data_IF_335301759605
#
_entry.id   IF_335301759605
#
_cell.length_a   1.000
_cell.length_b   1.000
_cell.length_c   1.000
_cell.angle_alpha   90.00
_cell.angle_beta   90.00
_cell.angle_gamma   90.00
#
_symmetry.space_group_name_H-M   'P 1'
#
loop_
_entity.id
_entity.type
_entity.pdbx_description
1 polymer ?
#
# COMPACT_ATOMS: atom_id res chain seq x y z
N UNK A 1 -38.34 -25.32 30.06
CA UNK A 1 -38.26 -24.52 30.79
C UNK A 1 -36.82 -23.54 30.48
N UNK A 2 -36.78 -22.12 29.98
CA UNK A 2 -35.77 -21.41 30.31
C UNK A 2 -33.93 -21.45 29.70
N UNK A 3 -33.36 -20.86 29.39
CA UNK A 3 -33.52 -19.13 28.39
C UNK A 3 -32.18 -19.13 28.05
N UNK A 4 -32.58 -17.75 26.93
CA UNK A 4 -31.21 -17.59 25.94
C UNK A 4 -30.57 -16.70 26.92
N UNK A 5 -29.19 -17.09 26.57
CA UNK A 5 -28.27 -16.02 26.34
C UNK A 5 -27.47 -15.29 25.18
N UNK A 6 -28.29 -14.74 23.99
CA UNK A 6 -27.19 -13.77 23.16
C UNK A 6 -25.54 -13.46 24.13
N UNK A 7 -24.47 -13.83 23.00
CA UNK A 7 -23.24 -12.95 23.44
C UNK A 7 -23.03 -12.44 21.87
N UNK A 8 -23.55 -10.85 21.68
CA UNK A 8 -22.59 -10.24 20.98
C UNK A 8 -21.20 -10.19 20.99
N UNK A 9 -20.49 -11.03 20.84
CA UNK A 9 -19.05 -10.71 21.03
C UNK A 9 -18.74 -10.07 19.48
N UNK A 10 -18.85 -8.74 19.29
CA UNK A 10 -18.05 -8.08 18.13
C UNK A 10 -16.61 -8.08 18.71
N UNK A 11 -16.14 -9.40 18.28
CA UNK A 11 -14.28 -9.92 18.06
C UNK A 11 -14.10 -8.62 16.91
N UNK A 12 -14.25 -7.44 17.21
CA UNK A 12 -13.31 -6.55 16.53
C UNK A 12 -12.43 -7.34 15.98
N UNK A 13 -12.53 -7.60 15.02
CA UNK A 13 -10.62 -8.31 14.28
C UNK A 13 -9.81 -6.99 14.06
N UNK A 14 -9.24 -6.74 15.04
CA UNK A 14 -8.32 -5.57 14.39
C UNK A 14 -7.32 -6.62 13.58
N UNK A 15 -7.23 -5.94 12.56
CA UNK A 15 -6.70 -6.22 11.54
C UNK A 15 -5.11 -6.82 12.16
N UNK A 16 -4.60 -7.79 11.67
CA UNK A 16 -3.60 -9.07 12.28
C UNK A 16 -2.32 -7.12 11.43
N UNK A 17 -1.72 -6.60 12.40
CA UNK A 17 -0.51 -5.82 12.09
C UNK A 17 0.05 -6.06 10.62
N UNK A 18 0.18 -7.22 9.78
CA UNK A 18 0.56 -7.42 8.96
C UNK A 18 -0.30 -6.96 7.20
N UNK A 19 -1.49 -6.79 7.95
CA UNK A 19 -3.15 -6.37 7.01
C UNK A 19 -3.32 -4.69 7.55
N UNK A 20 -2.88 -4.03 8.06
CA UNK A 20 -2.92 -2.80 8.32
C UNK A 20 -2.29 -1.72 7.38
N UNK A 21 -1.23 -2.17 7.15
CA UNK A 21 -0.54 -1.50 5.67
C UNK A 21 -0.50 -2.27 4.17
N UNK A 22 -1.34 -1.85 3.30
CA UNK A 22 -1.04 -2.42 1.77
C UNK A 22 0.12 -1.70 0.94
N UNK A 23 1.29 -1.86 0.27
CA UNK A 23 2.14 -1.15 -0.60
C UNK A 23 1.51 -1.13 -2.13
N UNK A 24 0.98 -0.59 -2.48
CA UNK A 24 0.88 -0.98 -3.87
C UNK A 24 1.72 0.06 -4.76
N UNK A 25 2.41 -0.99 -5.48
CA UNK A 25 3.65 -0.69 -6.56
C UNK A 25 3.29 -0.81 -7.80
N UNK A 26 3.58 0.71 -8.21
CA UNK A 26 3.26 0.87 -9.73
C UNK A 26 4.53 0.26 -10.69
N UNK A 27 4.14 -0.89 -11.49
CA UNK A 27 5.34 -1.34 -11.99
C UNK A 27 5.28 -0.66 -13.76
N UNK A 28 6.22 -0.62 -14.43
CA UNK A 28 6.10 -0.35 -16.31
C UNK A 28 6.28 -1.46 -16.58
N UNK A 29 7.43 -1.44 -17.02
CA UNK A 29 8.21 -3.70 -17.93
C UNK A 29 9.06 -4.12 -16.43
N UNK A 30 8.42 -5.56 -16.62
CA UNK A 30 9.72 -5.72 -15.53
C UNK A 30 11.17 -5.55 -15.36
N UNK A 31 12.21 -5.32 -14.35
CA UNK A 31 13.41 -5.82 -14.53
C UNK A 31 14.02 -5.44 -12.92
N UNK A 32 15.49 -5.39 -12.96
CA UNK A 32 15.95 -5.85 -11.65
C UNK A 32 15.33 -4.68 -10.54
N UNK A 33 15.46 -3.60 -10.39
CA UNK A 33 14.70 -2.71 -9.86
C UNK A 33 13.20 -2.44 -9.21
N UNK A 34 12.38 -3.27 -10.35
CA UNK A 34 11.14 -3.62 -9.65
C UNK A 34 10.95 -4.92 -8.71
N UNK A 35 12.13 -5.90 -9.47
CA UNK A 35 12.45 -7.00 -8.86
C UNK A 35 12.99 -6.48 -7.21
N UNK A 36 13.65 -5.72 -7.15
CA UNK A 36 14.96 -5.55 -6.12
C UNK A 36 13.50 -4.34 -5.21
N UNK A 37 13.01 -4.29 -5.26
CA UNK A 37 11.42 -3.64 -4.71
C UNK A 37 10.75 -4.74 -4.25
N UNK A 38 10.23 -4.81 -4.78
CA UNK A 38 9.28 -6.39 -4.61
C UNK A 38 9.98 -7.42 -3.52
N UNK A 39 10.99 -7.33 -3.70
CA UNK A 39 12.46 -8.43 -2.78
C UNK A 39 12.39 -7.40 -1.91
N UNK A 40 12.40 -6.32 -1.74
CA UNK A 40 12.82 -5.77 -0.07
C UNK A 40 11.34 -5.63 0.64
N UNK A 41 9.98 -5.34 0.23
CA UNK A 41 8.79 -5.11 0.58
C UNK A 41 8.63 -6.84 1.07
N UNK A 42 8.71 -8.14 0.71
CA UNK A 42 9.02 -9.47 0.90
C UNK A 42 9.93 -9.56 2.11
N UNK A 43 11.00 -8.87 2.14
CA UNK A 43 12.31 -9.20 3.43
C UNK A 43 11.79 -8.25 5.12
N UNK A 44 10.68 -7.31 4.81
CA UNK A 44 10.29 -6.88 5.55
C UNK A 44 8.68 -6.86 6.13
N UNK A 45 8.40 -7.80 5.40
CA UNK A 45 6.87 -7.99 5.85
C UNK A 45 5.79 -7.37 5.11
N UNK A 46 5.98 -6.60 4.39
CA UNK A 46 4.98 -5.82 3.30
C UNK A 46 3.86 -6.44 3.15
N UNK A 47 2.41 -6.48 2.81
CA UNK A 47 1.63 -6.88 1.91
C UNK A 47 1.90 -5.91 0.59
N UNK A 48 2.15 -6.70 -0.59
CA UNK A 48 2.34 -5.96 -1.71
C UNK A 48 1.64 -6.40 -2.68
N UNK A 49 0.84 -5.70 -3.69
CA UNK A 49 0.57 -5.30 -4.92
C UNK A 49 1.25 -4.87 -5.80
N UNK A 50 0.96 -5.34 -6.16
CA UNK A 50 1.40 -4.70 -8.27
C UNK A 50 0.41 -4.17 -9.34
N UNK A 51 0.64 -3.07 -9.69
CA UNK A 51 -0.30 -2.51 -10.49
C UNK A 51 1.10 -2.84 -12.02
N UNK A 52 0.67 -3.51 -12.66
CA UNK A 52 1.31 -3.80 -13.97
C UNK A 52 0.43 -2.45 -15.50
N UNK A 53 1.09 -1.66 -15.51
CA UNK A 53 1.30 -0.76 -16.68
C UNK A 53 2.24 -0.50 -17.71
N UNK A 54 3.11 -2.07 -17.96
CA UNK A 54 4.03 -2.56 -19.21
C UNK A 54 3.43 -1.67 -20.67
N UNK A 55 2.09 -1.68 -20.84
CA UNK A 55 1.36 -1.57 -22.09
C UNK A 55 1.34 0.02 -22.09
N UNK A 56 1.77 0.40 -20.94
CA UNK A 56 1.56 1.97 -21.10
C UNK A 56 3.10 2.80 -21.12
N UNK A 57 3.68 2.02 -21.17
CA UNK A 57 5.31 2.66 -20.38
C UNK A 57 6.61 1.89 -19.80
N UNK A 58 7.34 1.96 -20.22
CA UNK A 58 8.43 0.99 -19.66
C UNK A 58 8.95 0.87 -18.13
N UNK A 59 8.71 2.39 -17.54
CA UNK A 59 9.15 2.64 -15.88
C UNK A 59 7.62 3.70 -15.84
N UNK A 60 7.01 3.68 -14.55
CA UNK A 60 6.12 4.01 -14.05
C UNK A 60 6.10 6.16 -14.15
N UNK A 61 7.21 6.86 -14.96
CA UNK A 61 7.31 7.61 -15.26
C UNK A 61 6.82 7.94 -16.83
N UNK A 62 7.09 7.30 -18.05
CA UNK A 62 6.66 6.91 -18.81
C UNK A 62 5.18 6.91 -19.26
N UNK A 63 4.22 6.48 -17.87
CA UNK A 63 2.71 6.44 -17.85
C UNK A 63 2.13 7.61 -17.60
N UNK A 64 1.28 8.13 -18.55
CA UNK A 64 0.54 9.37 -18.12
C UNK A 64 -0.27 9.52 -16.86
N UNK A 65 -0.29 10.11 -16.31
CA UNK A 65 -0.82 10.58 -14.67
C UNK A 65 -2.37 9.88 -14.50
N UNK A 66 -2.74 10.63 -15.54
CA UNK A 66 -4.58 9.93 -15.74
C UNK A 66 -4.71 8.66 -15.75
N UNK A 67 -3.71 7.59 -16.58
CA UNK A 67 -3.66 6.42 -16.56
C UNK A 67 -3.64 5.78 -14.82
N UNK A 68 -2.32 6.34 -14.52
CA UNK A 68 -1.67 6.00 -12.91
C UNK A 68 -2.80 6.07 -11.77
N UNK A 69 -3.48 7.43 -11.86
CA UNK A 69 -4.44 7.70 -11.27
C UNK A 69 -5.95 6.90 -10.97
N UNK A 70 -6.06 6.71 -12.75
CA UNK A 70 -7.56 5.38 -12.65
C UNK A 70 -7.15 4.17 -11.89
N UNK A 71 -5.71 4.01 -12.50
CA UNK A 71 -5.82 2.19 -11.94
C UNK A 71 -5.31 2.41 -10.13
N UNK A 72 -4.19 3.22 -9.61
CA UNK A 72 -4.36 3.69 -8.05
C UNK A 72 -5.75 3.80 -7.69
N UNK A 73 -6.58 4.45 -7.92
CA UNK A 73 -7.80 4.46 -7.44
C UNK A 73 -8.61 3.29 -7.24
N UNK A 74 -8.59 2.51 -8.47
CA UNK A 74 -9.06 1.16 -8.68
C UNK A 74 -8.70 0.03 -7.42
N UNK A 75 -7.24 0.23 -7.54
CA UNK A 75 -6.66 -0.51 -5.89
C UNK A 75 -6.59 -0.17 -4.80
N UNK A 76 -7.27 1.24 -4.68
CA UNK A 76 -7.17 1.76 -3.10
C UNK A 76 -8.89 1.03 -2.86
N UNK A 77 -9.71 1.23 -3.78
CA UNK A 77 -11.14 0.97 -3.90
C UNK A 77 -11.16 -0.28 -3.54
N UNK A 78 -10.34 -1.55 -4.00
CA UNK A 78 -10.41 -2.66 -3.60
C UNK A 78 -9.63 -2.84 -2.49
N UNK A 79 -9.08 -2.48 -1.54
CA UNK A 79 -8.03 -2.15 -0.30
C UNK A 79 -9.01 -2.36 0.61
N UNK A 80 -8.77 -3.68 1.69
CA UNK A 80 -8.89 -3.31 2.85
C UNK A 80 -8.03 -3.24 3.64
N UNK A 81 -7.22 -2.99 3.28
CA UNK A 81 -6.22 -1.87 4.59
C UNK A 81 -6.28 -0.74 4.64
N UNK A 82 -6.30 -0.16 5.85
CA UNK A 82 -6.28 0.97 6.65
C UNK A 82 -5.69 1.59 6.31
N UNK A 83 -4.01 1.43 6.20
CA UNK A 83 -3.20 2.39 5.21
C UNK A 83 -2.81 1.76 4.13
N UNK A 84 -2.38 2.59 3.02
CA UNK A 84 -2.20 2.27 1.87
C UNK A 84 -0.59 3.40 1.72
N UNK A 85 0.21 2.72 0.98
CA UNK A 85 1.46 3.20 0.24
C UNK A 85 1.81 3.24 -1.13
N UNK A 86 1.63 4.04 -1.53
CA UNK A 86 1.70 3.91 -3.11
C UNK A 86 3.45 4.04 -3.44
N UNK A 87 3.84 3.57 -4.09
CA UNK A 87 5.05 3.93 -4.95
C UNK A 87 5.39 3.43 -6.11
N UNK A 88 6.04 4.11 -6.87
CA UNK A 88 6.47 3.80 -8.02
C UNK A 88 7.85 2.20 -8.17
N UNK A 89 7.86 1.00 -8.42
CA UNK A 89 8.79 -0.07 -8.22
C UNK A 89 10.04 0.55 -8.83
N UNK A 90 10.45 0.67 -9.98
CA UNK A 90 11.65 0.92 -10.55
C UNK A 90 12.91 1.74 -10.18
N UNK A 91 12.04 2.81 -8.76
CA UNK A 91 12.95 4.07 -8.45
C UNK A 91 12.89 3.27 -6.86
N UNK A 92 12.03 3.07 -5.82
CA UNK A 92 11.96 2.45 -4.70
C UNK A 92 12.47 1.21 -4.51
N UNK A 93 13.00 1.43 -2.92
CA UNK A 93 13.43 0.21 -2.11
C UNK A 93 12.63 0.38 -1.03
N UNK A 94 12.04 -0.69 -0.18
CA UNK A 94 11.55 -0.26 1.08
C UNK A 94 12.36 -1.13 1.99
N UNK A 95 12.68 -0.12 3.16
CA UNK A 95 13.29 0.04 4.30
C UNK A 95 12.82 -0.43 5.57
N UNK A 96 13.22 -1.11 6.46
CA UNK A 96 12.21 -1.23 7.61
C UNK A 96 10.65 -1.61 8.01
N UNK A 97 9.89 -1.75 9.01
CA UNK A 97 8.70 -2.64 8.83
C UNK A 97 7.90 -1.85 9.37
N UNK A 98 6.40 -2.75 8.86
CA UNK A 98 5.60 -1.59 8.26
C UNK A 98 4.81 -0.57 9.48
N UNK A 99 4.77 -1.23 10.73
CA UNK A 99 4.50 -0.69 11.76
C UNK A 99 5.17 0.72 11.76
N UNK A 100 6.93 1.24 11.95
CA UNK A 100 7.60 1.94 11.31
C UNK A 100 6.85 3.39 10.95
N UNK A 101 6.25 2.89 9.74
CA UNK A 101 5.61 4.00 8.94
C UNK A 101 4.37 4.19 9.46
N UNK A 102 3.63 3.47 9.52
CA UNK A 102 2.02 3.31 10.41
C UNK A 102 2.50 4.32 11.37
N UNK A 103 3.45 4.27 12.50
CA UNK A 103 3.39 5.06 13.55
C UNK A 103 4.04 6.43 13.49
N UNK A 104 4.93 6.55 12.26
CA UNK A 104 5.34 7.79 11.67
C UNK A 104 3.97 8.29 10.97
N UNK A 105 3.12 7.78 10.00
CA UNK A 105 2.02 8.65 9.81
C UNK A 105 0.72 9.18 10.81
N UNK A 106 0.99 8.49 11.84
CA UNK A 106 0.10 8.50 12.93
C UNK A 106 0.42 10.04 13.77
N UNK A 107 2.03 9.78 13.86
CA UNK A 107 2.35 10.84 14.56
C UNK A 107 2.32 12.06 13.97
N UNK A 108 1.94 12.06 12.40
CA UNK A 108 1.81 13.32 11.85
C UNK A 108 0.75 13.81 11.05
N UNK A 109 -0.46 12.77 12.07
CA UNK A 109 -1.53 12.95 12.19
C UNK A 109 -2.25 13.58 10.97
N UNK A 110 -1.94 12.96 9.45
CA UNK A 110 -2.20 13.12 8.41
C UNK A 110 -2.86 12.53 7.39
N UNK A 111 -4.12 12.75 6.86
CA UNK A 111 -4.83 12.13 6.13
C UNK A 111 -4.07 11.43 4.96
N UNK A 112 -3.24 12.34 4.71
CA UNK A 112 -2.20 11.99 3.48
C UNK A 112 -0.74 12.46 3.82
N UNK A 113 0.20 11.53 3.32
CA UNK A 113 1.58 12.20 3.31
C UNK A 113 2.25 12.35 1.82
N UNK A 114 2.23 13.40 1.56
CA UNK A 114 3.53 13.48 0.15
C UNK A 114 4.74 13.43 0.38
N UNK A 115 5.84 12.43 -0.06
CA UNK A 115 7.18 12.28 -0.19
C UNK A 115 7.57 13.66 -1.01
N UNK A 116 8.47 14.49 -0.70
CA UNK A 116 8.63 15.20 -1.87
C UNK A 116 9.98 14.92 -2.56
N UNK A 117 10.38 15.20 -3.91
CA UNK A 117 11.44 14.50 -4.48
C UNK A 117 11.21 13.13 -4.80
N UNK A 118 10.41 12.63 -4.68
CA UNK A 118 10.41 11.29 -5.26
C UNK A 118 8.48 10.90 -5.52
N UNK A 119 8.26 10.46 -6.53
CA UNK A 119 6.85 9.91 -7.04
C UNK A 119 5.64 9.35 -6.48
N UNK A 120 6.29 9.16 -4.88
CA UNK A 120 5.53 8.55 -4.08
C UNK A 120 4.21 9.09 -2.92
N UNK A 121 3.74 8.23 -2.20
CA UNK A 121 2.65 8.83 -1.63
C UNK A 121 2.02 7.85 -0.47
N UNK A 122 1.81 8.23 1.22
CA UNK A 122 1.25 7.54 1.84
C UNK A 122 0.12 7.85 1.56
N UNK A 123 -1.40 7.02 1.73
CA UNK A 123 -2.89 7.16 1.80
C UNK A 123 -2.90 6.72 3.14
N UNK A 124 -3.63 7.07 4.42
CA UNK A 124 -4.28 7.17 5.57
C UNK A 124 -5.80 6.74 5.09
N UNK A 125 -6.43 5.59 5.20
CA UNK A 125 -8.00 5.84 4.88
C UNK A 125 -8.36 6.05 6.75
N UNK A 126 -9.51 6.93 6.19
CA UNK A 126 -10.30 7.68 7.69
C UNK A 126 -11.30 6.86 7.04
#
# INVERSE_FOLDING_TARGET
LHLWLHLDSQCTTIPSPISALQVIGLRGSPDDASERCKRSASVFGYFYTEIDLSNFGRTADDVEDAVKLAKVKQAVENSDSEYVLIIDSHSSILIGQPSDLIQTAESLKADYVFIAGVSFFIFVKS
#
